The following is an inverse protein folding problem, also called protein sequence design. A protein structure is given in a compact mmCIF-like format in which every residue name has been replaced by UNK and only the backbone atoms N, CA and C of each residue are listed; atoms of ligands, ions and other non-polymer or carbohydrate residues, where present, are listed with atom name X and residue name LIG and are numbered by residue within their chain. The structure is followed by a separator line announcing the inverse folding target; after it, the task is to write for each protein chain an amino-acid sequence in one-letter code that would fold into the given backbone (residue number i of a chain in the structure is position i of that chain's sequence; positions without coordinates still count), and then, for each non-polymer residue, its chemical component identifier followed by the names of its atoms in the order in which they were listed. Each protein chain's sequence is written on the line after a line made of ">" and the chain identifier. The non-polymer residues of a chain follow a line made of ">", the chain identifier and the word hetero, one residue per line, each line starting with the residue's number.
data_IF_718756434636
#
_entry.id   IF_718756434636
#
_cell.length_a   1.000
_cell.length_b   1.000
_cell.length_c   1.000
_cell.angle_alpha   90.00
_cell.angle_beta   90.00
_cell.angle_gamma   90.00
#
_symmetry.space_group_name_H-M   'P 1'
#
loop_
_entity.id
_entity.type
_entity.pdbx_description
1 polymer ?
#
# COMPACT_ATOMS: atom_id res chain seq x y z
N UNK A 1 20.28 7.41 -3.93
CA UNK A 1 19.60 7.35 -5.06
C UNK A 1 18.61 6.32 -4.75
N UNK A 2 17.15 5.98 -4.36
CA UNK A 2 16.40 4.64 -4.00
C UNK A 2 15.41 4.84 -5.22
N UNK A 3 15.57 3.50 -5.76
CA UNK A 3 14.38 2.85 -6.93
C UNK A 3 13.19 2.54 -6.35
N UNK A 4 11.87 2.90 -6.58
CA UNK A 4 11.21 2.33 -6.21
C UNK A 4 10.46 1.66 -7.10
N UNK A 5 10.19 0.31 -7.24
CA UNK A 5 8.96 -0.37 -8.21
C UNK A 5 7.87 0.03 -8.68
N UNK A 6 7.28 -0.18 -9.16
CA UNK A 6 6.44 0.39 -9.89
C UNK A 6 5.01 -0.71 -8.71
N UNK A 7 4.17 -0.43 -8.59
CA UNK A 7 3.10 -0.83 -7.65
C UNK A 7 3.98 -1.23 -5.95
N UNK A 8 4.29 -0.40 -5.51
CA UNK A 8 5.29 -0.94 -3.85
C UNK A 8 4.65 0.26 -2.80
N UNK A 9 4.11 -0.60 -1.95
CA UNK A 9 3.89 0.54 -1.01
C UNK A 9 4.89 1.14 -0.37
N UNK A 10 5.35 2.50 -0.37
CA UNK A 10 6.60 3.06 0.60
C UNK A 10 6.59 3.99 1.22
N UNK A 11 7.33 4.48 2.32
CA UNK A 11 6.91 5.70 2.58
C UNK A 11 8.22 6.55 3.08
N UNK A 12 8.18 7.74 3.01
CA UNK A 12 9.26 8.64 3.45
C UNK A 12 9.38 9.24 5.16
N UNK A 13 10.01 8.90 5.50
CA UNK A 13 10.19 9.95 7.15
C UNK A 13 11.15 10.66 6.98
N UNK A 14 11.60 11.89 7.46
CA UNK A 14 12.36 12.55 7.93
C UNK A 14 12.54 12.40 9.44
N UNK A 15 13.62 11.95 10.10
CA UNK A 15 13.94 11.90 11.47
C UNK A 15 14.73 13.33 12.18
N UNK A 16 15.67 13.87 10.99
CA UNK A 16 15.87 14.95 11.88
C UNK A 16 14.82 16.59 11.57
N UNK A 17 14.31 16.78 12.96
CA UNK A 17 13.27 18.06 12.83
C UNK A 17 13.65 19.22 12.61
N UNK A 18 15.30 19.81 12.33
CA UNK A 18 16.03 21.07 12.77
C UNK A 18 16.68 20.65 11.06
N UNK A 19 16.53 19.39 10.10
CA UNK A 19 17.17 20.01 8.90
C UNK A 19 16.23 19.49 7.50
N UNK A 20 15.10 19.82 7.23
CA UNK A 20 13.95 19.66 5.93
C UNK A 20 14.74 18.83 5.05
N UNK A 21 13.91 17.61 5.09
CA UNK A 21 14.49 16.47 3.68
C UNK A 21 13.95 17.41 2.30
N UNK A 22 14.75 16.87 1.33
CA UNK A 22 14.13 17.94 -0.29
C UNK A 22 14.67 16.16 -0.96
N UNK A 23 13.47 15.95 -1.62
CA UNK A 23 13.11 15.22 -2.79
C UNK A 23 12.82 15.27 -3.71
N UNK A 24 13.63 15.09 -4.97
CA UNK A 24 13.53 14.93 -6.77
C UNK A 24 12.63 13.50 -6.89
N UNK A 25 11.48 13.49 -7.34
CA UNK A 25 10.78 12.15 -7.78
C UNK A 25 10.68 12.24 -9.10
N UNK A 26 11.30 11.11 -9.64
CA UNK A 26 10.82 11.03 -11.33
C UNK A 26 10.15 9.83 -11.83
N UNK A 27 9.20 9.51 -12.23
CA UNK A 27 8.48 8.31 -12.46
C UNK A 27 8.07 8.44 -14.12
N UNK A 28 7.90 7.12 -14.84
CA UNK A 28 7.73 7.04 -15.95
C UNK A 28 6.32 7.89 -16.49
N UNK A 29 6.24 8.67 -17.55
CA UNK A 29 4.92 9.60 -17.55
C UNK A 29 3.91 8.78 -18.50
N UNK A 30 4.29 7.16 -18.89
CA UNK A 30 3.20 5.72 -19.11
C UNK A 30 2.25 5.69 -18.21
N UNK A 31 1.94 5.99 -16.57
CA UNK A 31 1.50 5.75 -15.55
C UNK A 31 0.53 6.95 -15.59
N UNK A 32 1.08 8.06 -16.65
CA UNK A 32 -0.45 9.17 -16.43
C UNK A 32 -1.42 8.88 -17.39
N UNK A 33 -1.30 7.71 -18.36
CA UNK A 33 -1.86 7.53 -19.34
C UNK A 33 -2.93 6.29 -18.81
N UNK A 34 -2.81 5.76 -17.75
CA UNK A 34 -3.37 4.80 -17.31
C UNK A 34 -4.17 5.10 -15.90
N UNK A 35 -4.32 6.86 -15.67
CA UNK A 35 -4.45 7.04 -13.83
C UNK A 35 -4.19 6.74 -13.06
N UNK A 36 -2.32 6.30 -13.45
CA UNK A 36 -1.55 5.71 -12.37
C UNK A 36 -0.73 6.58 -11.58
N UNK A 37 -0.94 7.85 -11.74
CA UNK A 37 0.39 9.28 -11.45
C UNK A 37 -0.51 9.63 -10.42
N UNK A 38 -0.79 9.10 -9.04
CA UNK A 38 -1.36 9.36 -8.19
C UNK A 38 -0.56 9.24 -7.06
N UNK A 39 -0.79 10.32 -6.18
CA UNK A 39 -0.64 10.14 -4.57
C UNK A 39 -1.61 9.39 -3.74
N UNK A 40 -1.34 7.91 -3.69
CA UNK A 40 -2.34 7.08 -2.87
C UNK A 40 -1.73 6.83 -1.69
N UNK A 41 -2.71 7.27 -0.41
CA UNK A 41 -2.38 7.05 1.06
C UNK A 41 -3.40 5.48 1.18
N UNK A 42 -2.66 4.64 1.41
CA UNK A 42 -3.49 3.37 1.68
C UNK A 42 -3.42 3.29 3.21
N UNK A 43 -4.94 2.86 3.61
CA UNK A 43 -5.14 2.63 5.21
C UNK A 43 -5.52 1.50 5.66
N UNK A 44 -5.67 1.28 6.37
CA UNK A 44 -6.25 -0.37 6.79
C UNK A 44 -7.71 -0.56 6.64
N UNK A 45 -7.80 -1.47 6.31
CA UNK A 45 -9.70 -1.76 5.48
C UNK A 45 -9.98 -1.74 6.86
N UNK A 46 -11.41 -1.79 6.60
CA UNK A 46 -12.21 -1.99 7.65
C UNK A 46 -12.18 -2.85 8.71
N UNK A 47 -12.28 -4.23 7.84
CA UNK A 47 -12.18 -5.27 7.94
C UNK A 47 -10.52 -5.80 8.47
N UNK A 48 -9.89 -5.53 8.53
CA UNK A 48 -8.01 -5.47 8.97
C UNK A 48 -8.27 -5.59 10.66
N UNK A 49 -7.41 -6.59 10.89
CA UNK A 49 -7.22 -6.44 12.49
C UNK A 49 -5.55 -6.99 13.11
N UNK A 50 -5.64 -5.82 13.65
CA UNK A 50 -3.59 -5.85 13.86
C UNK A 50 -3.62 -6.82 15.32
N UNK A 51 -2.53 -7.22 14.55
CA UNK A 51 -2.08 -8.32 15.86
C UNK A 51 -2.55 -9.67 15.52
N UNK A 52 -3.53 -9.93 14.45
CA UNK A 52 -3.74 -11.09 14.10
C UNK A 52 -2.99 -11.65 13.40
N UNK A 53 -2.88 -13.63 13.85
CA UNK A 53 -1.86 -14.11 13.09
C UNK A 53 -3.09 -15.08 12.05
N UNK A 54 -2.68 -15.04 10.99
CA UNK A 54 -3.57 -16.13 9.72
C UNK A 54 -3.18 -17.44 10.04
N UNK A 55 -3.85 -18.32 10.71
CA UNK A 55 -4.12 -19.59 10.36
C UNK A 55 -4.59 -19.95 9.65
N UNK A 56 -4.05 -21.55 8.09
CA UNK A 56 -3.97 -21.99 7.60
C UNK A 56 -6.11 -22.45 7.74
N UNK A 57 -6.46 -22.90 8.80
CA UNK A 57 -7.87 -22.71 9.39
C UNK A 57 -8.67 -21.53 8.97
N UNK A 58 -8.28 -20.35 9.50
CA UNK A 58 -8.84 -19.41 9.92
C UNK A 58 -8.84 -18.77 8.02
N UNK A 59 -8.17 -19.05 7.15
CA UNK A 59 -7.70 -18.21 5.75
C UNK A 59 -8.89 -19.28 4.83
N UNK A 60 -8.78 -20.57 5.52
CA UNK A 60 -9.95 -21.67 4.79
C UNK A 60 -11.45 -21.36 4.88
N UNK A 61 -12.06 -20.62 6.52
CA UNK A 61 -13.08 -20.21 6.29
C UNK A 61 -13.16 -18.91 6.30
N UNK A 62 -12.18 -17.99 5.95
CA UNK A 62 -12.42 -16.55 5.02
C UNK A 62 -12.60 -16.84 3.67
N UNK A 63 -11.72 -17.52 2.90
CA UNK A 63 -12.30 -18.33 1.84
C UNK A 63 -13.68 -18.35 1.37
N UNK A 64 -14.14 -19.46 2.33
CA UNK A 64 -15.81 -20.45 1.94
C UNK A 64 -16.52 -19.01 2.54
N UNK A 65 -16.31 -18.20 3.28
CA UNK A 65 -17.23 -17.08 3.97
C UNK A 65 -17.50 -16.07 2.55
N UNK A 66 -16.27 -15.96 2.24
CA UNK A 66 -16.23 -15.13 0.69
C UNK A 66 -16.61 -14.94 -0.46
N UNK A 67 -17.51 -16.25 -0.64
CA UNK A 67 -17.99 -16.72 -1.67
C UNK A 67 -19.27 -16.13 -2.07
N UNK A 68 -19.99 -15.50 -1.56
CA UNK A 68 -21.18 -15.40 -1.13
C UNK A 68 -21.88 -14.23 -0.68
N UNK A 69 -20.63 -12.80 -0.60
CA UNK A 69 -20.55 -11.53 -1.11
C UNK A 69 -20.79 -10.90 -1.91
N UNK A 70 -21.68 -10.11 -2.96
CA UNK A 70 -21.26 -9.23 -4.06
C UNK A 70 -20.77 -8.36 -3.45
N UNK A 71 -19.84 -7.52 -4.61
CA UNK A 71 -18.64 -6.48 -4.03
C UNK A 71 -20.03 -5.05 -4.90
#
# INVERSE_FOLDING_TARGET
>A
MIYIPPNTVHQHFNADPGRPVRLISAINRIYEKFGLNDLEQLEDAPEYRPGVLLTGTMVAQLIKAGIGQPA
#
